data_IF_835089629629
#
_entry.id   IF_835089629629
#
_cell.length_a   1.000
_cell.length_b   1.000
_cell.length_c   1.000
_cell.angle_alpha   90.00
_cell.angle_beta   90.00
_cell.angle_gamma   90.00
#
_symmetry.space_group_name_H-M   'P 1'
#
loop_
_entity.id
_entity.type
_entity.pdbx_description
1 polymer ?
#
# COMPACT_ATOMS: atom_id res chain seq x y z
N UNK A 1 1.53 22.46 -7.22
CA UNK A 1 2.46 20.98 -8.02
C UNK A 1 3.99 20.68 -7.18
N UNK A 2 4.15 19.83 -6.52
CA UNK A 2 5.86 19.76 -6.42
C UNK A 2 6.30 19.08 -7.36
N UNK A 3 7.22 19.21 -7.96
CA UNK A 3 8.09 18.28 -8.63
C UNK A 3 9.38 18.21 -8.25
N UNK A 4 9.08 16.71 -7.89
CA UNK A 4 10.56 16.18 -7.36
C UNK A 4 11.17 15.59 -8.64
N UNK A 5 11.65 17.00 -8.99
CA UNK A 5 12.70 17.00 -10.53
C UNK A 5 14.01 16.10 -10.00
N UNK A 6 14.31 14.76 -10.14
CA UNK A 6 15.93 13.75 -10.27
C UNK A 6 16.54 14.34 -11.36
N UNK A 7 16.53 16.00 -11.42
CA UNK A 7 17.16 16.26 -12.53
C UNK A 7 18.26 16.76 -12.42
N UNK A 8 19.13 16.29 -11.51
CA UNK A 8 20.63 16.33 -11.53
C UNK A 8 21.51 15.02 -11.66
N UNK A 9 21.34 15.04 -12.75
CA UNK A 9 21.98 13.62 -13.10
C UNK A 9 23.36 13.64 -13.02
N UNK A 10 23.70 14.69 -12.48
CA UNK A 10 25.68 15.03 -12.44
C UNK A 10 25.83 14.35 -10.65
N UNK A 11 24.12 14.62 -9.63
CA UNK A 11 24.45 14.25 -8.70
C UNK A 11 24.07 12.78 -8.58
N UNK A 12 23.44 12.64 -9.24
CA UNK A 12 22.87 10.80 -9.47
C UNK A 12 23.46 10.08 -10.41
N UNK A 13 24.55 10.13 -10.78
CA UNK A 13 25.23 9.49 -11.90
C UNK A 13 26.45 8.39 -11.41
N UNK A 14 25.96 6.89 -11.56
CA UNK A 14 26.72 5.90 -11.06
C UNK A 14 28.33 5.72 -10.85
N UNK A 15 28.31 6.59 -11.77
CA UNK A 15 30.24 7.19 -11.51
C UNK A 15 30.52 7.82 -10.42
N UNK A 16 29.62 8.78 -9.96
CA UNK A 16 29.95 9.96 -8.98
C UNK A 16 30.54 8.94 -7.42
N UNK A 17 31.79 9.32 -7.25
CA UNK A 17 32.24 8.90 -6.39
C UNK A 17 31.99 9.80 -4.86
N UNK A 18 31.50 10.67 -5.12
CA UNK A 18 30.99 11.85 -3.94
C UNK A 18 30.16 11.63 -3.46
N UNK A 19 28.38 10.99 -3.92
CA UNK A 19 27.28 10.92 -3.41
C UNK A 19 27.15 9.66 -2.61
N UNK A 20 27.44 9.37 -1.58
CA UNK A 20 27.25 7.85 -0.95
C UNK A 20 25.76 7.57 -1.16
N UNK A 21 25.01 8.10 -2.19
CA UNK A 21 23.60 7.67 -2.18
C UNK A 21 23.25 6.46 -1.87
N UNK A 22 23.89 5.37 -1.97
CA UNK A 22 23.30 3.98 -1.16
C UNK A 22 23.25 4.02 0.28
N UNK A 23 24.47 5.01 1.22
CA UNK A 23 24.26 5.37 2.66
C UNK A 23 23.52 6.31 2.76
N UNK A 24 22.61 6.86 2.01
CA UNK A 24 21.58 7.82 2.33
C UNK A 24 20.23 6.73 2.11
N UNK A 25 20.09 6.31 1.47
CA UNK A 25 18.61 5.69 1.09
C UNK A 25 18.88 4.76 2.18
N UNK A 26 20.20 3.82 2.59
CA UNK A 26 20.25 2.97 3.85
C UNK A 26 19.79 3.49 5.20
N UNK A 27 19.82 4.64 5.06
CA UNK A 27 19.86 5.61 6.56
C UNK A 27 18.61 5.83 6.47
N UNK A 28 17.81 6.99 5.10
CA UNK A 28 16.34 6.97 4.76
C UNK A 28 15.46 5.62 5.47
N UNK A 29 16.03 4.23 4.65
CA UNK A 29 15.15 3.48 5.49
C UNK A 29 15.21 2.89 6.67
N UNK A 30 16.36 2.48 7.33
CA UNK A 30 16.89 2.32 8.61
C UNK A 30 15.84 3.69 9.37
N UNK A 31 15.59 4.66 9.10
CA UNK A 31 14.92 5.65 10.04
C UNK A 31 13.04 5.19 9.84
N UNK A 32 13.07 4.72 8.76
CA UNK A 32 11.43 4.21 8.61
C UNK A 32 10.97 3.03 9.27
N UNK A 33 12.43 2.40 9.52
CA UNK A 33 12.03 1.19 10.22
C UNK A 33 12.24 0.88 11.84
N UNK A 34 12.17 2.51 11.89
CA UNK A 34 12.70 2.68 13.27
C UNK A 34 11.28 1.76 14.47
N UNK A 35 11.01 1.23 15.30
CA UNK A 35 9.64 1.11 16.04
C UNK A 35 9.39 1.89 16.83
N UNK A 36 9.94 3.10 17.07
CA UNK A 36 9.93 3.97 18.06
C UNK A 36 9.17 5.20 17.03
N UNK A 37 9.17 5.55 15.93
CA UNK A 37 8.52 6.29 14.75
C UNK A 37 7.60 5.71 13.91
N UNK A 38 7.06 4.51 14.22
CA UNK A 38 5.85 3.43 13.48
C UNK A 38 5.03 4.23 12.82
N UNK A 39 4.09 5.20 14.31
CA UNK A 39 3.29 6.38 14.33
C UNK A 39 3.13 7.02 13.42
N UNK A 40 4.50 7.95 13.30
CA UNK A 40 4.64 8.77 11.87
C UNK A 40 4.79 8.30 10.90
N UNK A 41 5.75 7.03 10.55
CA UNK A 41 5.34 6.21 9.06
C UNK A 41 4.16 6.02 8.64
N UNK A 42 3.51 5.71 9.71
CA UNK A 42 2.42 5.05 9.10
C UNK A 42 1.20 6.54 8.57
N UNK A 43 1.24 7.26 9.21
CA UNK A 43 0.64 8.80 9.42
C UNK A 43 1.02 9.28 7.91
N UNK A 44 2.54 8.81 7.57
CA UNK A 44 2.91 9.47 6.36
C UNK A 44 2.57 8.69 5.36
N UNK A 45 2.82 7.30 5.57
CA UNK A 45 1.76 6.27 4.61
C UNK A 45 0.60 6.82 3.89
N UNK A 46 -0.39 7.09 5.11
CA UNK A 46 -1.65 7.18 5.02
C UNK A 46 -1.79 8.20 3.80
N UNK A 47 -0.88 9.89 4.41
CA UNK A 47 -0.67 10.96 3.69
C UNK A 47 -0.60 10.79 1.97
N UNK A 48 0.99 9.93 2.24
CA UNK A 48 1.41 10.02 0.78
C UNK A 48 0.64 9.06 -0.47
N UNK A 49 -0.34 7.99 0.49
CA UNK A 49 -0.75 7.10 -0.45
C UNK A 49 -2.16 7.62 -0.85
N UNK A 50 -2.82 8.81 -0.29
CA UNK A 50 -3.88 9.69 -0.23
C UNK A 50 -3.80 10.68 -1.63
N UNK A 51 -2.36 11.27 -1.81
CA UNK A 51 -1.68 12.06 -2.77
C UNK A 51 -1.11 11.30 -4.27
N UNK A 52 -0.96 10.27 -4.05
CA UNK A 52 -0.01 9.57 -4.92
C UNK A 52 -1.51 8.60 -5.80
N UNK A 53 -2.27 7.96 -5.00
CA UNK A 53 -2.95 7.51 -5.57
C UNK A 53 -4.62 7.38 -5.23
N UNK A 54 -5.09 8.59 -5.50
CA UNK A 54 -6.57 9.38 -5.06
C UNK A 54 -7.38 8.64 -5.30
N UNK A 55 -7.64 7.67 -6.44
CA UNK A 55 -8.30 6.42 -6.81
C UNK A 55 -8.37 5.52 -6.33
N UNK A 56 -7.40 4.66 -5.67
CA UNK A 56 -7.54 3.56 -4.35
C UNK A 56 -7.99 3.93 -3.19
N UNK A 57 -8.64 4.99 -2.65
CA UNK A 57 -8.85 5.40 -1.55
C UNK A 57 -10.37 5.61 -2.05
N UNK A 58 -10.66 5.92 -3.52
CA UNK A 58 -12.35 5.57 -3.67
C UNK A 58 -12.96 4.17 -3.90
N UNK A 59 -12.00 3.52 -3.97
CA UNK A 59 -12.47 1.50 -4.06
C UNK A 59 -12.33 1.17 -2.49
N UNK A 60 -12.41 2.11 -1.24
CA UNK A 60 -13.39 1.13 -0.28
C UNK A 60 -14.77 1.61 -0.29
N UNK A 61 -15.57 2.15 -1.25
CA UNK A 61 -16.83 1.94 -1.54
C UNK A 61 -17.11 0.60 -1.60
N UNK A 62 -17.38 0.07 -0.50
CA UNK A 62 -18.09 -0.85 -0.04
C UNK A 62 -18.66 -1.94 -1.39
N UNK A 63 -18.23 -2.95 -1.50
CA UNK A 63 -18.23 -3.60 -2.65
C UNK A 63 -20.14 -3.84 -3.25
N UNK A 64 -20.33 -3.46 -4.48
CA UNK A 64 -21.89 -2.32 -4.09
C UNK A 64 -23.21 -4.56 -4.20
N UNK A 65 -23.82 -4.44 -3.58
CA UNK A 65 -24.73 -5.52 -3.83
C UNK A 65 -24.75 -5.94 -4.79
N UNK A 66 -24.76 -5.78 -5.65
CA UNK A 66 -24.68 -6.53 -7.39
C UNK A 66 -23.20 -6.75 -7.87
N UNK A 67 -22.16 -6.62 -7.21
CA UNK A 67 -20.35 -6.41 -7.40
C UNK A 67 -20.10 -7.96 -7.69
N UNK A 68 -19.10 -8.33 -8.66
CA UNK A 68 -19.22 -9.82 -8.93
C UNK A 68 -18.76 -10.57 -7.17
N UNK A 69 -17.86 -9.19 -6.87
CA UNK A 69 -17.03 -10.03 -5.30
C UNK A 69 -18.21 -10.31 -4.61
N UNK A 70 -19.34 -9.44 -4.50
CA UNK A 70 -20.45 -9.49 -3.34
C UNK A 70 -21.16 -11.01 -3.90
N UNK A 71 -21.52 -11.40 -5.24
CA UNK A 71 -22.22 -12.56 -5.45
C UNK A 71 -21.00 -13.74 -5.96
N UNK A 72 -19.59 -13.85 -5.40
CA UNK A 72 -18.74 -14.69 -5.11
C UNK A 72 -19.02 -14.80 -3.68
N UNK A 73 -18.72 -14.09 -2.89
CA UNK A 73 -18.99 -14.47 -0.97
C UNK A 73 -20.62 -15.08 -0.75
N UNK A 74 -21.09 -14.84 -1.49
CA UNK A 74 -22.62 -14.91 -1.57
C UNK A 74 -22.90 -16.50 -1.86
N UNK A 75 -22.39 -16.74 -2.89
CA UNK A 75 -22.26 -18.40 -3.53
C UNK A 75 -21.25 -19.16 -2.47
N UNK A 76 -20.22 -18.58 -1.54
CA UNK A 76 -19.57 -19.13 -0.88
C UNK A 76 -20.01 -19.76 0.39
N UNK A 77 -20.85 -18.65 0.91
CA UNK A 77 -22.07 -18.37 2.24
C UNK A 77 -23.16 -19.58 1.69
N UNK A 78 -23.86 -19.69 0.70
CA UNK A 78 -24.63 -20.85 0.37
C UNK A 78 -23.93 -22.06 0.42
N UNK A 79 -22.73 -22.32 0.29
CA UNK A 79 -22.25 -23.96 -0.06
C UNK A 79 -21.95 -24.39 1.59
N UNK A 80 -21.25 -23.48 1.92
CA UNK A 80 -21.17 -23.77 3.56
C UNK A 80 -22.22 -24.00 4.34
N UNK A 81 -23.15 -23.33 4.09
CA UNK A 81 -24.48 -23.10 4.95
C UNK A 81 -25.15 -24.75 4.17
N UNK A 82 -25.11 -24.81 3.33
CA UNK A 82 -25.79 -26.45 2.97
C UNK A 82 -24.56 -28.01 3.16
N UNK A 83 -23.61 -27.49 3.78
CA UNK A 83 -22.41 -28.17 3.63
C UNK A 83 -22.93 -28.98 5.18
N UNK A 84 -23.30 -27.71 5.98
CA UNK A 84 -23.62 -27.72 7.71
C UNK A 84 -25.03 -27.95 8.10
N UNK A 85 -25.72 -28.31 7.06
CA UNK A 85 -27.16 -28.93 7.20
C UNK A 85 -26.86 -30.51 6.88
N UNK A 86 -26.01 -30.69 6.29
CA UNK A 86 -25.48 -32.05 6.36
C UNK A 86 -24.74 -32.80 7.07
N UNK A 87 -24.89 -32.28 8.00
CA UNK A 87 -23.87 -32.80 9.13
C UNK A 87 -24.45 -32.55 10.20
N UNK A 88 -26.07 -31.95 10.10
CA UNK A 88 -26.78 -32.12 11.83
C UNK A 88 -28.19 -33.38 11.40
N UNK A 89 -27.88 -34.01 10.22
CA UNK A 89 -28.85 -35.32 9.97
C UNK A 89 -28.25 -36.63 10.46
#
# INVERSE_FOLDING_TARGET
QARFTLTSTQVFSRTDLVTDSERFYISILKLLEDPDEVDEVDQLMGWWNRQIFPLSMESEQLPSENSALARICQKFAKQKASAVVLENE
#
